data_IF_023844684221
#
_entry.id   IF_023844684221
#
_cell.length_a   1.000
_cell.length_b   1.000
_cell.length_c   1.000
_cell.angle_alpha   90.00
_cell.angle_beta   90.00
_cell.angle_gamma   90.00
#
_symmetry.space_group_name_H-M   'P 1'
#
loop_
_entity.id
_entity.type
_entity.pdbx_description
1 polymer ?
#
# COMPACT_ATOMS: atom_id res chain seq x y z
N UNK A 1 28.57 12.93 19.12
CA UNK A 1 28.31 14.23 17.93
C UNK A 1 27.35 14.83 18.31
N UNK A 2 27.42 16.27 18.02
CA UNK A 2 26.43 17.21 18.44
C UNK A 2 25.02 16.78 17.40
N UNK A 3 25.06 16.11 16.79
CA UNK A 3 24.00 15.49 15.79
C UNK A 3 22.90 14.39 16.74
N UNK A 4 23.85 13.36 17.46
CA UNK A 4 23.93 12.51 17.68
C UNK A 4 23.14 12.75 19.39
N UNK A 5 23.18 13.91 20.16
CA UNK A 5 22.77 14.52 21.04
C UNK A 5 21.47 15.14 20.78
N UNK A 6 20.98 15.71 19.42
CA UNK A 6 20.33 16.23 19.01
C UNK A 6 19.32 15.36 18.32
N UNK A 7 19.29 13.49 18.62
CA UNK A 7 18.12 12.40 18.43
C UNK A 7 18.70 11.97 16.73
N UNK A 8 19.81 12.25 16.13
CA UNK A 8 19.96 12.18 14.85
C UNK A 8 21.13 10.98 14.63
N UNK A 9 20.78 9.71 14.39
CA UNK A 9 21.75 8.22 14.80
C UNK A 9 22.27 7.80 13.67
N UNK A 10 21.72 8.32 12.17
CA UNK A 10 22.06 7.77 10.93
C UNK A 10 22.48 9.30 10.22
N UNK A 11 23.64 9.60 9.44
CA UNK A 11 23.38 10.33 8.16
C UNK A 11 21.90 10.63 7.45
N UNK A 12 21.35 9.35 7.32
CA UNK A 12 20.17 9.32 6.59
C UNK A 12 18.76 10.41 7.42
N UNK A 13 19.31 10.39 8.69
CA UNK A 13 17.99 10.68 9.74
C UNK A 13 18.58 12.62 9.74
N UNK A 14 19.66 12.94 9.44
CA UNK A 14 20.46 13.82 9.30
C UNK A 14 19.89 14.58 7.72
N UNK A 15 20.21 13.88 7.04
CA UNK A 15 19.85 14.23 5.46
C UNK A 15 18.08 14.59 5.45
N UNK A 16 17.42 13.38 5.75
CA UNK A 16 15.93 13.98 6.05
C UNK A 16 15.48 15.04 6.51
N UNK A 17 16.20 15.66 7.38
CA UNK A 17 15.82 16.77 8.59
C UNK A 17 16.39 17.79 7.45
N UNK A 18 17.41 17.75 7.05
CA UNK A 18 17.77 18.88 6.14
C UNK A 18 16.90 18.82 4.89
N UNK A 19 16.65 17.88 4.68
CA UNK A 19 15.62 18.23 3.33
C UNK A 19 14.19 18.86 3.76
N UNK A 20 13.57 18.79 5.06
CA UNK A 20 12.07 19.14 5.77
C UNK A 20 12.53 20.43 5.69
N UNK A 21 13.89 20.95 6.37
CA UNK A 21 14.27 22.37 7.03
C UNK A 21 13.99 23.13 5.55
N UNK A 22 15.08 22.46 4.21
CA UNK A 22 15.07 23.16 2.94
C UNK A 22 13.80 23.53 2.56
N UNK A 23 12.72 22.50 2.61
CA UNK A 23 11.29 22.64 2.21
C UNK A 23 10.49 23.25 3.06
N UNK A 24 10.30 23.58 4.19
CA UNK A 24 9.89 24.70 5.35
C UNK A 24 10.74 26.03 4.45
N UNK A 25 11.80 26.13 4.71
CA UNK A 25 12.30 27.11 4.29
C UNK A 25 11.67 28.28 2.79
N UNK A 26 11.60 27.26 1.69
CA UNK A 26 11.09 27.61 0.73
C UNK A 26 9.73 27.93 0.59
N UNK A 27 8.99 27.19 1.57
CA UNK A 27 7.70 27.40 1.84
C UNK A 27 7.56 28.89 2.40
N UNK A 28 8.28 29.09 3.20
CA UNK A 28 7.98 30.53 4.27
C UNK A 28 8.91 31.60 3.33
N UNK A 29 9.92 31.53 2.58
CA UNK A 29 10.48 32.86 1.82
C UNK A 29 9.69 32.76 0.13
N UNK A 30 9.00 31.83 -0.26
CA UNK A 30 8.62 31.84 -1.21
C UNK A 30 6.58 32.09 -1.49
N UNK A 31 6.60 32.06 -0.30
CA UNK A 31 4.65 31.99 -0.05
C UNK A 31 4.06 32.73 -1.30
N UNK A 32 4.09 33.65 -1.72
CA UNK A 32 3.50 34.48 -2.56
C UNK A 32 3.80 33.86 -3.80
N UNK A 33 4.81 33.73 -4.14
CA UNK A 33 5.02 33.00 -5.36
C UNK A 33 4.48 31.21 -5.84
N UNK A 34 4.58 31.06 -4.47
CA UNK A 34 3.84 29.21 -4.53
C UNK A 34 2.33 29.55 -4.45
N UNK A 35 2.32 30.59 -4.03
CA UNK A 35 0.24 30.73 -3.96
C UNK A 35 -0.17 31.15 -5.55
N UNK A 36 0.56 31.34 -6.49
CA UNK A 36 0.12 32.19 -7.39
C UNK A 36 0.52 30.91 -8.67
N UNK A 37 0.76 29.37 -8.40
CA UNK A 37 1.28 28.76 -9.42
C UNK A 37 0.00 27.70 -9.43
N UNK A 38 -0.35 27.81 -11.03
CA UNK A 38 -1.43 26.78 -11.36
C UNK A 38 -1.30 25.34 -11.03
N UNK A 39 0.02 25.13 -10.92
CA UNK A 39 0.69 23.29 -10.07
C UNK A 39 1.31 23.56 -8.85
N UNK A 40 0.65 23.13 -7.62
CA UNK A 40 1.77 23.38 -6.47
C UNK A 40 2.73 22.53 -6.45
N UNK A 41 3.67 23.65 -5.86
CA UNK A 41 5.06 22.86 -5.50
C UNK A 41 5.34 21.61 -4.95
N UNK A 42 5.65 20.45 -5.43
CA UNK A 42 5.82 19.30 -4.25
C UNK A 42 7.36 19.71 -3.64
N UNK A 43 7.47 19.69 -2.50
CA UNK A 43 7.96 19.71 -1.65
C UNK A 43 8.56 18.72 -0.40
N UNK A 44 7.89 17.38 -0.76
CA UNK A 44 8.05 16.01 -0.26
C UNK A 44 8.91 15.23 -0.49
N UNK A 45 9.18 14.35 0.00
CA UNK A 45 10.07 13.35 -0.43
C UNK A 45 9.39 12.05 0.44
N UNK A 46 9.59 10.87 0.18
CA UNK A 46 9.09 9.47 0.52
C UNK A 46 11.00 8.76 0.86
N UNK A 47 11.16 8.29 2.09
CA UNK A 47 12.09 7.35 2.32
C UNK A 47 11.85 6.16 2.62
N UNK A 48 12.40 4.88 1.73
CA UNK A 48 12.11 3.85 2.18
C UNK A 48 13.60 2.82 2.73
N UNK A 49 12.95 1.85 3.67
CA UNK A 49 14.01 0.90 4.03
C UNK A 49 13.68 -0.37 3.52
N UNK A 50 14.70 -1.03 2.93
CA UNK A 50 14.52 -2.48 2.55
C UNK A 50 14.38 -3.11 3.97
N UNK A 51 13.50 -3.80 3.67
CA UNK A 51 13.04 -5.11 4.98
C UNK A 51 12.58 -5.91 4.00
N UNK A 52 12.59 -6.89 4.74
CA UNK A 52 11.82 -8.51 4.78
C UNK A 52 10.59 -8.47 3.93
N UNK A 53 9.39 -8.91 3.20
CA UNK A 53 8.52 -9.16 2.68
C UNK A 53 7.63 -9.17 3.71
N UNK A 54 6.21 -8.44 3.73
CA UNK A 54 5.31 -8.65 4.78
C UNK A 54 4.33 -9.78 4.53
N UNK A 55 4.89 -10.71 3.81
CA UNK A 55 3.67 -11.80 3.40
C UNK A 55 4.95 -13.14 3.39
N UNK A 56 4.27 -13.74 4.25
CA UNK A 56 5.00 -15.36 4.24
C UNK A 56 5.23 -15.52 2.95
N UNK A 57 6.92 -16.58 3.29
CA UNK A 57 7.29 -17.04 1.84
C UNK A 57 7.11 -18.75 2.25
N UNK A 58 6.28 -18.88 1.09
CA UNK A 58 6.58 -20.66 0.49
C UNK A 58 7.98 -20.92 0.53
N UNK A 59 8.39 -22.08 1.50
CA UNK A 59 9.70 -22.84 1.37
C UNK A 59 9.49 -24.21 0.10
N UNK A 60 9.72 -23.56 -1.04
CA UNK A 60 9.87 -24.81 -2.15
C UNK A 60 10.84 -25.80 -1.67
N UNK A 61 11.82 -25.39 -1.11
CA UNK A 61 12.57 -26.78 -0.70
C UNK A 61 11.93 -28.22 0.29
N UNK A 62 10.96 -27.55 0.95
CA UNK A 62 10.70 -28.54 1.74
C UNK A 62 9.89 -29.80 0.52
N UNK A 63 9.92 -31.41 1.31
CA UNK A 63 9.69 -32.36 0.61
C UNK A 63 8.99 -33.06 1.67
N UNK A 64 9.15 -32.82 2.78
CA UNK A 64 8.25 -33.65 4.11
C UNK A 64 7.00 -32.92 4.40
N UNK A 65 6.12 -34.08 3.77
CA UNK A 65 4.50 -33.94 3.88
C UNK A 65 4.26 -33.22 5.15
N UNK A 66 4.52 -33.69 6.31
CA UNK A 66 3.82 -33.16 7.48
C UNK A 66 4.70 -31.55 7.49
N UNK A 67 5.75 -30.91 7.23
CA UNK A 67 6.08 -29.57 6.76
C UNK A 67 5.52 -29.22 6.04
N UNK A 68 5.17 -30.06 4.75
CA UNK A 68 4.24 -29.14 3.91
C UNK A 68 2.86 -28.89 4.53
N UNK A 69 2.41 -29.57 5.06
CA UNK A 69 1.02 -29.72 5.90
C UNK A 69 1.11 -28.57 7.14
N UNK A 70 2.09 -28.42 7.49
CA UNK A 70 2.22 -26.77 8.71
C UNK A 70 2.76 -25.76 8.27
N UNK A 71 3.21 -25.94 6.88
CA UNK A 71 3.27 -24.23 5.57
C UNK A 71 1.89 -24.38 5.21
N UNK A 72 1.50 -25.36 4.97
CA UNK A 72 0.34 -24.63 4.36
C UNK A 72 -0.87 -24.17 5.28
N UNK A 73 -0.87 -24.61 6.56
CA UNK A 73 -1.76 -24.53 7.96
C UNK A 73 -0.78 -23.14 8.16
N UNK A 74 0.09 -22.78 7.82
CA UNK A 74 0.77 -21.41 8.63
C UNK A 74 0.12 -20.43 7.25
N UNK A 75 0.39 -20.92 6.00
CA UNK A 75 -0.20 -19.62 4.70
C UNK A 75 -1.43 -19.60 4.99
N UNK A 76 -2.43 -19.77 5.68
CA UNK A 76 -4.16 -19.74 5.75
C UNK A 76 -4.11 -18.09 5.94
N UNK A 77 -3.48 -17.34 6.62
CA UNK A 77 -3.24 -15.88 6.87
C UNK A 77 -1.71 -15.66 6.24
N UNK A 78 -1.65 -15.42 5.23
CA UNK A 78 -0.72 -14.86 4.62
C UNK A 78 0.35 -14.05 4.56
N UNK A 79 -0.23 -13.39 5.60
CA UNK A 79 0.64 -12.02 6.06
C UNK A 79 1.66 -12.31 6.98
N UNK A 80 2.70 -11.47 7.44
CA UNK A 80 3.82 -11.65 8.59
C UNK A 80 3.02 -10.95 9.88
N UNK A 81 3.61 -11.54 10.90
CA UNK A 81 2.71 -10.75 12.02
C UNK A 81 3.69 -9.44 12.20
N UNK A 82 2.31 -8.28 13.06
CA UNK A 82 3.28 -7.61 13.08
C UNK A 82 3.20 -6.12 11.56
N UNK A 83 3.01 -6.69 10.55
CA UNK A 83 2.91 -5.90 8.81
C UNK A 83 1.40 -5.01 9.19
N UNK A 84 2.43 -3.62 8.46
CA UNK A 84 0.87 -2.60 8.69
C UNK A 84 0.68 -2.44 7.38
N UNK A 85 -0.77 -1.90 7.29
CA UNK A 85 -1.19 -1.50 6.37
C UNK A 85 -0.55 -0.32 5.36
N UNK A 86 0.52 0.20 6.01
CA UNK A 86 1.37 1.01 5.03
C UNK A 86 2.39 0.58 4.79
N UNK A 87 3.31 -0.76 5.28
CA UNK A 87 3.81 -1.49 4.40
C UNK A 87 3.34 -2.59 3.55
N UNK A 88 2.28 -3.21 3.74
CA UNK A 88 1.65 -3.93 2.47
C UNK A 88 1.28 -2.76 1.56
N UNK A 89 0.51 -1.66 1.67
CA UNK A 89 0.27 -1.10 0.66
C UNK A 89 1.62 -0.51 -0.10
N UNK A 90 2.79 -0.67 0.63
CA UNK A 90 3.87 -0.15 -0.40
C UNK A 90 4.67 -1.23 -1.30
N UNK A 91 4.58 -2.57 -0.48
CA UNK A 91 4.73 -3.67 -1.29
C UNK A 91 4.00 -4.10 -2.23
N UNK A 92 3.08 -4.00 -2.13
CA UNK A 92 1.66 -4.10 -3.08
C UNK A 92 1.95 -3.05 -4.57
N UNK A 93 2.06 -1.91 -3.96
CA UNK A 93 2.74 -0.65 -5.30
C UNK A 93 4.13 -1.29 -5.95
N UNK A 94 5.01 -1.72 -4.90
CA UNK A 94 6.09 -2.14 -5.78
C UNK A 94 6.04 -3.34 -6.60
N UNK A 95 5.53 -4.26 -5.96
CA UNK A 95 5.24 -5.57 -6.63
C UNK A 95 4.85 -5.50 -8.05
N UNK A 96 3.58 -4.29 -8.07
CA UNK A 96 3.26 -4.32 -9.31
C UNK A 96 3.81 -3.12 -10.24
N UNK A 97 5.05 -3.02 -9.94
CA UNK A 97 5.92 -2.10 -10.72
C UNK A 97 5.12 -0.71 -10.70
N UNK A 98 4.17 0.04 -9.63
CA UNK A 98 3.75 1.02 -9.63
C UNK A 98 4.87 2.24 -9.28
N UNK A 99 4.97 3.22 -9.92
CA UNK A 99 6.17 4.45 -9.28
C UNK A 99 6.09 4.84 -8.02
N UNK A 100 6.95 4.84 -6.90
CA UNK A 100 7.02 5.33 -5.86
C UNK A 100 6.24 6.97 -5.72
N UNK A 101 6.64 7.70 -6.73
CA UNK A 101 6.18 9.18 -7.02
C UNK A 101 4.86 9.33 -7.23
N UNK A 102 3.73 7.89 -7.71
CA UNK A 102 2.60 7.79 -8.24
C UNK A 102 1.54 8.83 -7.10
N UNK A 103 0.73 9.29 -7.51
CA UNK A 103 -0.29 9.97 -6.56
C UNK A 103 -1.40 9.10 -6.49
N UNK A 104 -1.43 9.49 -4.65
CA UNK A 104 -2.62 8.10 -4.12
C UNK A 104 -3.80 8.17 -3.81
N UNK A 105 -4.80 8.48 -3.78
CA UNK A 105 -6.12 9.04 -3.27
C UNK A 105 -6.89 8.19 -2.21
N UNK A 106 -6.45 8.56 -1.04
CA UNK A 106 -6.69 8.07 0.01
C UNK A 106 -8.14 8.31 0.28
N UNK A 107 -9.11 7.26 0.50
CA UNK A 107 -10.31 6.67 0.90
C UNK A 107 -10.42 6.56 2.02
N UNK A 108 -11.63 6.47 2.75
CA UNK A 108 -11.65 6.01 4.05
C UNK A 108 -11.26 4.52 4.71
N UNK A 109 -11.54 3.57 3.44
CA UNK A 109 -11.40 1.94 3.61
C UNK A 109 -10.56 1.56 2.38
N UNK A 110 -9.72 2.13 1.64
CA UNK A 110 -9.12 1.72 0.61
C UNK A 110 -8.32 3.04 -0.09
N UNK A 111 -7.68 2.34 -0.95
CA UNK A 111 -6.82 3.87 -1.68
C UNK A 111 -7.04 3.68 -3.45
N UNK A 112 -7.09 4.87 -3.71
CA UNK A 112 -7.04 5.12 -5.74
C UNK A 112 -5.74 5.13 -6.05
N UNK A 113 -4.88 5.01 -7.17
CA UNK A 113 -3.87 5.11 -7.96
C UNK A 113 -4.47 5.69 -9.50
N UNK A 114 -4.84 6.69 -9.43
CA UNK A 114 -5.31 7.50 -11.11
C UNK A 114 -4.74 6.86 -12.04
N UNK A 115 -2.95 6.83 -12.06
CA UNK A 115 -2.30 6.76 -13.11
C UNK A 115 -2.22 5.48 -13.91
N UNK A 116 -2.80 4.03 -12.85
CA UNK A 116 -2.67 2.64 -13.04
C UNK A 116 -4.08 2.68 -13.03
N UNK A 117 -5.47 3.07 -12.68
CA UNK A 117 -6.53 2.82 -12.58
C UNK A 117 -6.55 1.79 -11.26
N UNK A 118 -5.84 1.76 -10.68
CA UNK A 118 -5.96 0.51 -9.63
C UNK A 118 -6.25 1.31 -8.17
N UNK A 119 -7.03 0.45 -7.51
CA UNK A 119 -7.82 0.20 -6.31
C UNK A 119 -7.16 -0.97 -5.57
N UNK A 120 -6.76 -0.56 -4.08
CA UNK A 120 -6.14 -1.03 -3.03
C UNK A 120 -7.01 -0.88 -2.13
N UNK A 121 -7.73 -2.46 -1.40
CA UNK A 121 -8.53 -1.99 -0.34
C UNK A 121 -7.50 -3.69 0.47
N UNK A 122 -7.26 -2.89 1.81
CA UNK A 122 -6.85 -3.61 2.95
C UNK A 122 -7.78 -4.12 4.42
N UNK A 123 -8.89 -3.45 4.10
CA UNK A 123 -10.00 -3.74 5.07
C UNK A 123 -9.79 -5.59 5.63
N UNK A 124 -9.88 -5.63 6.72
CA UNK A 124 -10.62 -7.16 7.48
C UNK A 124 -11.65 -7.29 7.59
N UNK A 125 -12.89 -6.71 6.77
CA UNK A 125 -14.49 -7.08 6.84
C UNK A 125 -14.44 -5.91 5.28
N UNK A 126 -14.85 -6.84 4.06
CA UNK A 126 -15.38 -6.53 2.59
C UNK A 126 -16.72 -6.46 3.23
N UNK A 127 -17.48 -5.55 2.77
CA UNK A 127 -18.97 -5.06 2.20
C UNK A 127 -19.60 -5.32 0.64
N UNK A 128 -20.58 -5.71 0.60
CA UNK A 128 -20.85 -4.66 -1.32
C UNK A 128 -20.89 -3.40 -1.28
N UNK A 129 -21.41 -2.55 -0.15
CA UNK A 129 -21.26 -1.28 -0.38
C UNK A 129 -20.44 -0.77 -0.50
N UNK A 130 -19.10 -1.57 -0.03
CA UNK A 130 -17.95 -0.87 0.11
C UNK A 130 -17.43 -1.32 -1.36
N UNK A 131 -17.22 -2.69 -2.00
CA UNK A 131 -17.00 -2.88 -2.81
C UNK A 131 -17.72 -1.79 -3.89
N UNK A 132 -19.00 -1.78 -4.24
CA UNK A 132 -19.43 -0.46 -4.79
C UNK A 132 -18.63 0.49 -5.01
N UNK A 133 -18.78 1.16 -3.66
CA UNK A 133 -17.71 2.23 -3.72
C UNK A 133 -16.79 2.39 -4.63
N UNK A 134 -15.94 1.33 -4.34
CA UNK A 134 -14.53 1.10 -4.94
C UNK A 134 -14.55 1.06 -6.60
N UNK A 135 -15.98 -0.04 -7.00
CA UNK A 135 -16.05 0.17 -8.57
C UNK A 135 -16.59 1.80 -9.05
N UNK A 136 -17.41 2.60 -8.13
CA UNK A 136 -17.38 3.61 -9.10
C UNK A 136 -16.32 4.67 -8.91
N UNK A 137 -14.89 4.43 -8.55
CA UNK A 137 -13.85 4.54 -8.78
C UNK A 137 -13.33 4.35 -10.22
N UNK A 138 -14.11 3.58 -11.08
CA UNK A 138 -13.76 2.97 -12.21
C UNK A 138 -12.08 2.52 -12.10
N UNK A 139 -12.01 1.21 -11.53
CA UNK A 139 -10.60 1.16 -11.38
C UNK A 139 -10.39 0.12 -12.57
N UNK A 140 -9.54 -0.02 -13.35
CA UNK A 140 -8.92 -1.22 -14.15
C UNK A 140 -9.09 -1.96 -13.54
N UNK A 141 -8.28 -2.29 -12.21
CA UNK A 141 -7.74 -3.11 -11.28
C UNK A 141 -8.02 -3.22 -9.85
N UNK A 142 -8.08 -4.29 -9.12
CA UNK A 142 -8.11 -4.27 -7.52
C UNK A 142 -7.83 -4.92 -7.08
N UNK A 143 -7.11 -5.01 -5.92
CA UNK A 143 -6.73 -5.88 -4.86
C UNK A 143 -7.50 -5.74 -3.78
N UNK A 144 -7.88 -7.08 -3.13
CA UNK A 144 -8.11 -7.36 -2.25
C UNK A 144 -7.59 -8.32 -1.22
N UNK A 145 -7.85 -8.10 0.09
CA UNK A 145 -7.01 -9.32 1.09
C UNK A 145 -8.21 -10.56 1.34
N UNK A 146 -8.02 -11.71 1.15
CA UNK A 146 -8.56 -13.12 1.12
C UNK A 146 -8.78 -13.01 2.59
N UNK A 147 -8.27 -12.53 3.80
CA UNK A 147 -9.25 -12.57 4.95
C UNK A 147 -10.55 -11.52 5.20
N UNK A 148 -10.36 -10.38 4.37
CA UNK A 148 -11.85 -9.80 3.96
C UNK A 148 -12.93 -9.92 3.99
N UNK A 149 -13.17 -11.47 3.55
CA UNK A 149 -13.75 -12.10 3.14
C UNK A 149 -14.60 -13.03 4.45
N UNK A 150 -14.01 -13.77 5.32
CA UNK A 150 -13.96 -13.97 6.46
C UNK A 150 -14.30 -15.56 6.31
N UNK A 151 -14.32 -15.95 5.35
CA UNK A 151 -14.43 -17.42 4.94
C UNK A 151 -15.70 -17.67 3.95
N UNK A 152 -16.26 -16.33 3.87
CA UNK A 152 -17.69 -16.12 3.09
C UNK A 152 -17.83 -16.41 1.71
N UNK A 153 -17.45 -17.36 0.97
CA UNK A 153 -17.15 -17.48 -0.19
C UNK A 153 -18.59 -17.48 -1.06
N UNK A 154 -19.25 -17.15 -0.47
CA UNK A 154 -20.52 -16.47 -1.63
C UNK A 154 -20.32 -15.23 -2.00
N UNK A 155 -20.07 -13.99 -1.06
CA UNK A 155 -19.76 -13.37 -1.28
C UNK A 155 -18.38 -12.85 -1.92
N UNK A 156 -17.53 -13.47 -1.65
CA UNK A 156 -16.39 -13.49 -2.73
C UNK A 156 -16.61 -13.48 -4.10
N UNK A 157 -17.20 -14.89 -4.43
CA UNK A 157 -17.53 -15.00 -5.87
C UNK A 157 -18.57 -14.24 -6.24
N UNK A 158 -19.55 -13.34 -5.49
CA UNK A 158 -20.47 -12.87 -6.38
C UNK A 158 -19.93 -11.16 -6.36
N UNK A 159 -18.75 -10.37 -5.58
CA UNK A 159 -18.30 -9.24 -5.84
C UNK A 159 -17.15 -9.65 -6.97
N UNK A 160 -16.32 -10.82 -6.92
CA UNK A 160 -15.96 -11.15 -8.14
C UNK A 160 -16.84 -11.12 -9.50
N UNK A 161 -17.63 -11.66 -9.37
CA UNK A 161 -18.79 -11.69 -10.84
C UNK A 161 -18.99 -10.19 -10.83
N UNK A 162 -19.78 -9.65 -9.87
CA UNK A 162 -19.56 -8.27 -10.54
C UNK A 162 -18.87 -6.82 -11.28
N UNK A 163 -17.36 -7.80 -10.31
CA UNK A 163 -16.48 -6.56 -10.85
C UNK A 163 -16.09 -7.00 -12.50
N UNK A 164 -15.83 -8.24 -12.86
CA UNK A 164 -15.91 -9.08 -13.85
C UNK A 164 -17.22 -8.55 -15.09
N UNK A 165 -18.34 -8.43 -14.84
CA UNK A 165 -19.07 -7.54 -15.14
C UNK A 165 -18.90 -5.73 -15.95
N UNK A 166 -18.57 -5.49 -15.47
CA UNK A 166 -17.71 -4.21 -15.26
C UNK A 166 -16.42 -4.11 -15.76
N UNK A 167 -16.02 -5.31 -16.28
CA UNK A 167 -14.56 -5.30 -17.07
C UNK A 167 -13.30 -4.96 -15.86
N UNK A 168 -13.52 -5.32 -14.80
CA UNK A 168 -12.75 -5.10 -13.59
C UNK A 168 -11.91 -6.01 -13.62
N UNK A 169 -10.81 -6.00 -13.50
CA UNK A 169 -9.80 -7.04 -12.66
C UNK A 169 -9.74 -7.13 -11.29
N UNK A 170 -10.14 -8.23 -10.75
CA UNK A 170 -9.80 -8.34 -9.01
C UNK A 170 -8.43 -9.65 -8.63
N UNK A 171 -7.35 -9.08 -7.42
CA UNK A 171 -6.96 -9.75 -7.29
C UNK A 171 -7.03 -10.19 -5.76
N UNK A 172 -7.29 -11.67 -5.66
CA UNK A 172 -6.95 -11.61 -4.05
C UNK A 172 -5.87 -11.95 -3.37
N UNK A 173 -5.22 -11.62 -2.95
CA UNK A 173 -3.70 -11.82 -2.00
C UNK A 173 -4.20 -12.40 -0.46
#
# INVERSE_FOLDING_TARGET
>A
SEAYKAGYRTIADIARERIRRAGAKIRADQADKLASRDVPLDLGFRAYRVDDSNFKQWNELVSDPEEIRQQALANLDPLEEGATDDDLLTELLLKRGVSPLAKIEQHDNFCFIPSEKLAICLVHSMTEELFATILATKPSSVILLDRAFGGDINLKVNLLLQAERQGVEVEVV
#
